data_IF_557966600517
#
_entry.id   IF_557966600517
#
_cell.length_a   1.000
_cell.length_b   1.000
_cell.length_c   1.000
_cell.angle_alpha   90.00
_cell.angle_beta   90.00
_cell.angle_gamma   90.00
#
_symmetry.space_group_name_H-M   'P 1'
#
loop_
_entity.id
_entity.type
_entity.pdbx_description
1 polymer ?
#
# COMPACT_ATOMS: atom_id res chain seq x y z
N UNK A 1 4.39 -14.19 -27.52
CA UNK A 1 5.26 -13.06 -27.06
C UNK A 1 6.75 -12.78 -27.00
N UNK A 2 7.60 -12.50 -27.40
CA UNK A 2 9.23 -12.46 -27.46
C UNK A 2 9.82 -11.72 -25.97
N UNK A 3 10.79 -12.74 -25.43
CA UNK A 3 11.34 -12.30 -24.25
C UNK A 3 11.62 -10.74 -24.29
N UNK A 4 12.13 -9.94 -23.92
CA UNK A 4 12.62 -8.25 -23.74
C UNK A 4 14.10 -8.62 -23.54
N UNK A 5 14.62 -7.91 -24.68
CA UNK A 5 16.16 -8.01 -24.27
C UNK A 5 16.58 -9.34 -25.17
N UNK A 6 15.86 -10.22 -25.94
CA UNK A 6 16.34 -11.43 -26.64
C UNK A 6 16.94 -11.15 -27.39
N UNK A 7 18.45 -11.41 -27.83
CA UNK A 7 19.75 -10.79 -28.79
C UNK A 7 19.21 -11.57 -30.44
N UNK A 8 18.09 -12.31 -30.15
CA UNK A 8 18.48 -13.32 -31.88
C UNK A 8 16.67 -12.83 -32.08
N UNK A 9 16.12 -12.49 -33.35
CA UNK A 9 14.46 -12.26 -33.48
C UNK A 9 13.93 -13.32 -34.12
N UNK A 10 14.55 -14.69 -34.29
CA UNK A 10 14.18 -16.10 -34.56
C UNK A 10 14.84 -17.02 -34.50
N UNK A 11 14.50 -18.14 -34.84
CA UNK A 11 15.45 -19.12 -34.42
C UNK A 11 16.15 -19.30 -36.00
N UNK A 12 15.98 -19.17 -36.78
CA UNK A 12 16.54 -18.52 -38.47
C UNK A 12 17.66 -18.12 -38.00
N UNK A 13 17.43 -16.65 -37.85
CA UNK A 13 18.31 -15.57 -37.37
C UNK A 13 19.75 -16.01 -36.21
N UNK A 14 19.51 -16.77 -35.20
CA UNK A 14 20.29 -17.34 -34.51
C UNK A 14 21.08 -18.46 -34.77
N UNK A 15 20.72 -19.53 -35.97
CA UNK A 15 21.64 -19.91 -36.96
C UNK A 15 22.44 -19.68 -37.77
N UNK A 16 21.82 -18.57 -38.66
CA UNK A 16 22.77 -17.87 -39.47
C UNK A 16 23.44 -17.24 -38.41
N UNK A 17 23.19 -16.97 -37.75
CA UNK A 17 24.57 -15.97 -37.02
C UNK A 17 25.87 -17.06 -36.77
N UNK A 18 25.38 -18.09 -35.92
CA UNK A 18 26.07 -19.36 -35.57
C UNK A 18 27.31 -19.64 -36.56
N UNK A 19 25.85 -20.11 -38.11
CA UNK A 19 26.70 -20.88 -38.62
C UNK A 19 27.15 -19.91 -40.13
N UNK A 20 27.29 -18.69 -39.91
CA UNK A 20 27.59 -17.84 -41.01
C UNK A 20 28.89 -18.17 -42.16
N UNK A 21 29.89 -18.69 -41.40
CA UNK A 21 31.21 -19.49 -42.30
C UNK A 21 31.42 -20.86 -41.78
N UNK A 22 30.60 -21.03 -41.56
CA UNK A 22 30.34 -23.46 -40.74
C UNK A 22 29.31 -24.00 -41.88
N UNK A 23 30.09 -24.88 -42.36
CA UNK A 23 28.77 -26.04 -43.04
C UNK A 23 28.85 -26.86 -42.20
N UNK A 24 27.30 -26.92 -41.18
CA UNK A 24 26.85 -27.55 -39.98
C UNK A 24 26.65 -29.14 -40.88
N UNK A 25 27.22 -29.53 -39.88
CA UNK A 25 26.95 -31.16 -39.42
C UNK A 25 25.13 -31.34 -39.04
N UNK A 26 24.03 -32.35 -39.60
CA UNK A 26 22.92 -31.96 -38.80
C UNK A 26 22.70 -32.46 -37.39
N UNK A 27 23.95 -32.58 -36.78
CA UNK A 27 24.00 -33.25 -35.19
C UNK A 27 24.16 -31.57 -34.80
N UNK A 28 24.96 -31.05 -34.99
CA UNK A 28 24.89 -29.65 -35.68
C UNK A 28 24.38 -28.32 -34.82
N UNK A 29 23.04 -28.67 -36.10
CA UNK A 29 21.75 -28.11 -36.17
C UNK A 29 21.05 -28.26 -35.08
N UNK A 30 20.57 -29.59 -34.64
CA UNK A 30 19.91 -29.99 -33.42
C UNK A 30 20.59 -29.86 -32.38
N UNK A 31 21.91 -29.44 -31.95
CA UNK A 31 22.32 -28.79 -30.85
C UNK A 31 22.31 -27.68 -30.59
N UNK A 32 21.87 -26.61 -31.85
CA UNK A 32 21.98 -25.36 -32.06
C UNK A 32 20.72 -25.28 -31.69
N UNK A 33 19.78 -25.62 -32.30
CA UNK A 33 18.12 -25.62 -32.07
C UNK A 33 17.88 -25.32 -30.39
N UNK A 34 18.73 -27.14 -29.95
CA UNK A 34 18.08 -27.36 -28.49
C UNK A 34 18.63 -26.22 -27.56
N UNK A 35 20.03 -25.57 -28.02
CA UNK A 35 20.70 -24.54 -27.29
C UNK A 35 19.65 -23.13 -27.08
N UNK A 36 19.27 -23.19 -28.53
CA UNK A 36 18.65 -21.58 -28.76
C UNK A 36 16.93 -21.50 -27.44
N UNK A 37 16.14 -22.81 -27.63
CA UNK A 37 15.04 -22.88 -27.39
C UNK A 37 15.41 -22.94 -25.73
N UNK A 38 16.77 -23.72 -25.17
CA UNK A 38 16.75 -23.74 -23.44
C UNK A 38 17.38 -22.07 -23.35
N UNK A 39 18.23 -21.39 -23.79
CA UNK A 39 18.41 -19.79 -23.63
C UNK A 39 17.20 -19.00 -23.78
N UNK A 40 16.17 -19.13 -24.40
CA UNK A 40 14.93 -18.84 -24.99
C UNK A 40 13.72 -19.15 -23.56
N UNK A 41 13.87 -20.03 -22.98
CA UNK A 41 12.94 -20.71 -22.25
C UNK A 41 13.71 -19.72 -20.72
N UNK A 42 14.47 -20.16 -20.55
CA UNK A 42 15.39 -19.52 -19.28
C UNK A 42 15.17 -17.50 -19.39
N UNK A 43 15.36 -17.18 -20.33
CA UNK A 43 14.81 -15.70 -20.26
C UNK A 43 13.65 -15.31 -20.14
N UNK A 44 13.00 -16.58 -20.71
CA UNK A 44 11.35 -15.77 -20.15
C UNK A 44 10.55 -16.36 -18.96
N UNK A 45 11.73 -17.32 -18.39
CA UNK A 45 11.23 -17.87 -17.03
C UNK A 45 11.71 -16.39 -16.27
N UNK A 46 13.10 -15.83 -16.88
CA UNK A 46 13.50 -15.00 -15.78
C UNK A 46 12.89 -13.56 -15.47
N UNK A 47 12.22 -13.48 -17.11
CA UNK A 47 11.41 -12.18 -16.84
C UNK A 47 9.56 -12.45 -16.32
N UNK A 48 9.46 -13.84 -16.14
CA UNK A 48 8.38 -13.95 -15.40
C UNK A 48 8.34 -13.66 -14.12
N UNK A 49 9.35 -14.10 -13.65
CA UNK A 49 9.78 -14.19 -11.83
C UNK A 49 9.94 -13.03 -11.91
N UNK A 50 10.22 -11.77 -12.68
CA UNK A 50 11.02 -10.43 -12.60
C UNK A 50 9.33 -9.69 -12.51
N UNK A 51 9.08 -10.30 -13.37
CA UNK A 51 7.66 -9.33 -13.70
C UNK A 51 6.07 -9.51 -12.10
N UNK A 52 6.33 -11.36 -11.75
CA UNK A 52 5.76 -11.47 -10.82
C UNK A 52 6.89 -12.00 -9.62
N UNK A 53 7.05 -10.96 -8.97
CA UNK A 53 7.95 -11.20 -7.42
C UNK A 53 7.00 -11.84 -6.31
N UNK A 54 6.84 -12.91 -6.15
CA UNK A 54 5.92 -13.65 -5.33
C UNK A 54 6.86 -13.06 -3.83
N UNK A 55 5.90 -12.70 -2.85
CA UNK A 55 6.54 -12.33 -1.69
C UNK A 55 5.43 -13.28 -0.67
N UNK A 56 6.00 -14.62 0.23
CA UNK A 56 5.72 -15.71 0.95
C UNK A 56 5.80 -15.06 2.19
N UNK A 57 4.42 -15.12 3.29
CA UNK A 57 4.07 -14.59 4.17
C UNK A 57 3.78 -16.01 5.36
N UNK A 58 4.80 -16.03 6.01
CA UNK A 58 4.37 -17.17 7.19
C UNK A 58 3.33 -16.66 8.23
N UNK A 59 2.38 -17.01 8.57
CA UNK A 59 1.07 -17.01 9.21
C UNK A 59 0.73 -18.18 10.29
N UNK A 60 0.91 -18.09 11.59
CA UNK A 60 -0.08 -18.82 11.97
C UNK A 60 -1.77 -19.52 11.97
N UNK A 61 -1.75 -20.70 12.32
CA UNK A 61 -3.21 -20.65 11.98
C UNK A 61 -4.33 -19.80 12.59
N UNK A 62 -4.22 -19.03 14.20
CA UNK A 62 -5.02 -17.74 14.39
C UNK A 62 -4.69 -16.84 13.30
N UNK A 63 -3.44 -16.29 13.08
CA UNK A 63 -3.59 -15.30 12.35
C UNK A 63 -4.35 -15.30 11.37
N UNK A 64 -4.16 -16.36 10.61
CA UNK A 64 -5.03 -17.14 9.32
C UNK A 64 -6.42 -17.29 9.47
N UNK A 65 -7.16 -17.45 10.21
CA UNK A 65 -8.73 -17.32 11.60
C UNK A 65 -8.90 -15.74 11.07
N UNK A 66 -8.12 -15.33 12.09
CA UNK A 66 -8.73 -13.76 12.34
C UNK A 66 -8.53 -13.05 10.87
N UNK A 67 -7.87 -13.42 9.74
CA UNK A 67 -7.33 -12.63 8.42
C UNK A 67 -8.64 -13.33 7.70
N UNK A 68 -9.17 -14.27 7.62
CA UNK A 68 -10.15 -14.92 7.13
C UNK A 68 -11.41 -14.34 7.42
N UNK A 69 -11.54 -14.23 8.83
CA UNK A 69 -12.50 -13.54 9.59
C UNK A 69 -13.01 -11.97 8.61
N UNK A 70 -12.33 -11.23 9.12
CA UNK A 70 -11.87 -10.11 8.40
C UNK A 70 -12.30 -9.69 6.91
N UNK A 71 -11.83 -10.78 6.10
CA UNK A 71 -12.15 -10.48 4.71
C UNK A 71 -13.59 -10.34 4.20
N UNK A 72 -13.94 -9.72 4.09
CA UNK A 72 -15.62 -10.02 3.17
C UNK A 72 -15.43 -10.07 1.93
N UNK A 73 -16.61 -11.23 1.99
CA UNK A 73 -16.78 -13.05 1.15
C UNK A 73 -16.60 -12.31 -0.67
N UNK A 74 -16.15 -10.89 -0.91
CA UNK A 74 -15.83 -10.64 -2.39
C UNK A 74 -14.02 -10.73 -2.67
N UNK A 75 -13.29 -11.01 -1.70
CA UNK A 75 -12.09 -11.00 -2.01
C UNK A 75 -11.24 -12.13 -1.55
N UNK A 76 -10.19 -12.60 -2.30
CA UNK A 76 -9.15 -13.53 -2.27
C UNK A 76 -8.56 -12.96 -0.90
N UNK A 77 -7.68 -13.62 -0.10
CA UNK A 77 -6.99 -13.36 1.04
C UNK A 77 -6.04 -12.55 0.35
N UNK A 78 -5.14 -12.63 -0.85
CA UNK A 78 -4.16 -12.44 -1.50
C UNK A 78 -4.40 -10.67 -2.02
N UNK A 79 -5.49 -10.86 -2.26
CA UNK A 79 -5.89 -9.45 -3.02
C UNK A 79 -5.97 -8.56 -1.66
N UNK A 80 -6.94 -9.05 -0.71
CA UNK A 80 -6.98 -8.50 0.75
C UNK A 80 -5.43 -8.11 1.25
N UNK A 81 -4.49 -8.75 1.50
CA UNK A 81 -3.54 -8.37 1.97
C UNK A 81 -2.82 -7.36 1.30
N UNK A 82 -2.72 -7.16 -0.26
CA UNK A 82 -2.35 -6.66 -1.58
C UNK A 82 -2.59 -4.88 -1.44
N UNK A 83 -4.28 -4.94 -1.10
CA UNK A 83 -4.27 -3.74 -0.85
C UNK A 83 -4.34 -3.32 0.47
N UNK A 84 -4.45 -3.94 1.58
CA UNK A 84 -4.14 -3.34 2.66
C UNK A 84 -2.74 -2.98 2.94
N UNK A 85 -1.84 -3.53 2.48
CA UNK A 85 -0.63 -3.16 2.02
C UNK A 85 -0.22 -1.66 1.60
N UNK A 86 -0.86 -1.35 0.36
CA UNK A 86 -0.91 -0.35 -0.79
C UNK A 86 -1.41 0.65 0.16
N UNK A 87 -2.98 0.64 0.91
CA UNK A 87 -3.11 1.84 1.70
C UNK A 87 -2.06 1.78 3.17
N UNK A 88 -1.69 1.40 3.03
CA UNK A 88 -1.05 1.45 4.37
C UNK A 88 0.63 2.12 4.34
N UNK A 89 0.99 1.92 2.85
CA UNK A 89 1.82 2.72 2.27
C UNK A 89 1.80 3.89 1.63
N UNK A 90 0.38 4.13 1.23
CA UNK A 90 -0.54 5.57 0.76
C UNK A 90 -0.56 6.14 2.25
N UNK A 91 -1.07 5.78 3.21
CA UNK A 91 -1.64 6.14 4.01
C UNK A 91 -0.14 6.79 5.25
N UNK A 92 1.03 5.72 4.61
CA UNK A 92 1.93 6.65 5.88
C UNK A 92 2.90 7.70 5.25
N UNK A 93 2.58 8.06 4.27
CA UNK A 93 2.38 9.45 3.41
C UNK A 93 1.57 10.46 4.01
N UNK A 94 0.23 10.18 4.11
CA UNK A 94 -0.82 10.89 4.79
C UNK A 94 -0.24 11.00 6.55
N UNK A 95 0.27 9.90 7.13
CA UNK A 95 0.70 10.14 9.05
C UNK A 95 1.32 11.06 9.26
N UNK A 96 2.78 10.81 8.09
CA UNK A 96 3.65 11.87 8.48
C UNK A 96 3.90 13.11 8.26
N UNK A 97 2.23 13.75 7.67
CA UNK A 97 1.51 14.81 7.44
C UNK A 97 0.20 15.35 8.12
N UNK A 98 0.00 14.18 8.85
CA UNK A 98 -1.33 14.34 10.10
C UNK A 98 -1.04 14.46 11.41
N UNK A 99 0.36 15.80 11.77
CA UNK A 99 0.26 16.26 12.95
C UNK A 99 -0.67 17.13 13.09
N UNK A 100 -1.90 16.94 13.18
CA UNK A 100 -3.06 17.78 12.42
C UNK A 100 -2.62 18.85 13.91
N UNK A 101 -2.51 20.08 13.73
CA UNK A 101 -2.27 21.29 14.67
C UNK A 101 -3.35 20.85 15.85
N UNK A 102 -3.23 20.34 16.94
CA UNK A 102 -4.59 19.90 17.67
C UNK A 102 -4.07 21.03 18.65
N UNK A 103 -3.54 21.68 18.90
CA UNK A 103 -2.98 22.73 19.87
C UNK A 103 -4.34 23.37 19.99
N UNK A 104 -5.02 24.29 18.55
CA UNK A 104 -6.22 24.89 18.79
C UNK A 104 -7.49 24.39 19.24
N UNK A 105 -7.63 22.61 19.77
CA UNK A 105 -8.69 22.11 20.14
C UNK A 105 -8.34 21.86 21.73
N UNK A 106 -6.71 21.33 22.14
CA UNK A 106 -6.24 21.19 23.28
C UNK A 106 -6.58 23.09 24.21
N UNK A 107 -6.44 24.10 23.50
CA UNK A 107 -6.68 25.50 23.78
C UNK A 107 -8.37 25.74 24.30
N UNK A 108 -9.21 25.37 23.08
CA UNK A 108 -10.25 25.25 23.69
C UNK A 108 -10.77 24.69 24.67
N UNK A 109 -10.41 23.49 24.71
CA UNK A 109 -10.17 22.13 25.95
C UNK A 109 -10.47 22.85 27.22
N UNK A 110 -9.44 23.13 27.37
CA UNK A 110 -8.76 24.07 28.54
C UNK A 110 -9.50 25.45 28.99
N UNK A 111 -9.94 26.01 28.00
CA UNK A 111 -10.88 26.98 28.60
C UNK A 111 -12.78 26.47 28.63
N UNK A 112 -12.63 25.57 28.29
CA UNK A 112 -14.25 25.00 28.56
C UNK A 112 -14.28 24.43 30.23
N UNK A 113 -12.81 23.78 30.54
CA UNK A 113 -12.21 23.08 31.75
C UNK A 113 -12.41 24.37 32.88
N UNK A 114 -11.23 25.51 32.93
CA UNK A 114 -11.76 26.70 33.73
C UNK A 114 -12.93 27.23 34.02
N UNK A 115 -13.69 27.36 32.36
CA UNK A 115 -14.95 27.52 32.94
C UNK A 115 -15.88 26.56 33.35
N UNK A 116 -15.85 25.30 33.27
CA UNK A 116 -16.63 24.44 34.57
C UNK A 116 -16.25 24.62 35.60
N UNK A 117 -14.57 24.78 35.66
CA UNK A 117 -14.24 25.04 37.25
C UNK A 117 -14.89 25.95 37.68
N UNK A 118 -14.41 27.21 37.24
CA UNK A 118 -14.97 28.06 37.87
C UNK A 118 -16.80 28.72 38.46
N UNK A 119 -17.46 27.80 37.16
CA UNK A 119 -19.21 27.69 37.62
C UNK A 119 -18.94 26.77 39.29
N UNK A 120 -18.07 25.39 39.26
CA UNK A 120 -18.40 24.66 40.46
C UNK A 120 -18.13 25.32 41.44
N UNK A 121 -16.85 26.73 41.52
CA UNK A 121 -16.41 27.10 42.51
C UNK A 121 -17.38 28.53 42.85
N UNK A 122 -18.25 28.77 41.95
CA UNK A 122 -19.01 29.70 42.10
C UNK A 122 -20.47 29.26 42.21
N UNK A 123 -21.12 28.81 43.12
CA UNK A 123 -22.23 28.04 43.52
C UNK A 123 -23.01 28.62 43.68
N UNK A 124 -23.17 30.18 43.87
CA UNK A 124 -24.09 31.17 43.95
C UNK A 124 -24.34 32.27 43.19
N UNK A 125 -23.57 32.78 41.50
CA UNK A 125 -24.31 33.42 41.04
C UNK A 125 -24.34 32.77 39.54
N UNK A 126 -24.54 32.40 38.78
CA UNK A 126 -24.34 32.11 37.64
C UNK A 126 -25.34 33.27 36.80
N UNK A 127 -24.40 34.02 36.41
CA UNK A 127 -24.80 34.99 35.47
C UNK A 127 -25.37 34.57 33.70
N UNK A 128 -26.12 34.99 33.05
CA UNK A 128 -26.98 34.01 31.94
C UNK A 128 -25.13 34.47 30.86
N UNK A 129 -24.33 35.75 31.20
CA UNK A 129 -23.55 36.30 30.06
C UNK A 129 -22.60 34.98 30.35
N UNK A 130 -22.54 33.99 31.25
CA UNK A 130 -21.10 32.98 31.34
C UNK A 130 -21.70 32.07 30.26
N UNK A 131 -22.95 31.33 30.95
CA UNK A 131 -23.60 30.31 30.21
C UNK A 131 -23.30 30.54 28.72
N UNK A 132 -23.78 31.77 27.88
CA UNK A 132 -23.53 32.26 26.27
C UNK A 132 -21.89 32.03 26.35
N UNK A 133 -21.45 32.24 26.82
CA UNK A 133 -19.82 32.35 26.10
C UNK A 133 -19.45 30.83 26.23
N UNK A 134 -19.75 29.93 26.98
CA UNK A 134 -19.72 28.76 27.07
C UNK A 134 -20.16 27.76 25.91
N UNK A 135 -21.44 28.37 25.88
CA UNK A 135 -21.88 27.92 24.52
C UNK A 135 -21.49 27.95 23.03
N UNK A 136 -21.00 29.38 23.53
CA UNK A 136 -20.19 30.07 21.84
C UNK A 136 -18.85 29.51 21.63
N UNK A 137 -17.89 28.60 22.80
CA UNK A 137 -16.95 28.10 22.83
C UNK A 137 -17.01 26.27 22.27
N UNK A 138 -18.24 25.78 22.64
CA UNK A 138 -18.74 24.94 22.35
C UNK A 138 -18.99 24.10 21.13
N UNK A 139 -19.79 25.55 20.55
CA UNK A 139 -20.29 25.75 19.14
C UNK A 139 -19.14 25.79 18.14
N UNK A 140 -17.97 26.58 18.35
CA UNK A 140 -17.22 26.65 17.93
C UNK A 140 -16.30 25.29 17.75
N UNK A 141 -16.17 24.89 18.91
CA UNK A 141 -15.28 23.50 18.99
C UNK A 141 -15.60 22.67 18.08
N UNK A 142 -17.34 22.25 18.11
CA UNK A 142 -17.81 21.50 17.21
C UNK A 142 -17.86 21.69 15.69
N UNK A 143 -17.57 23.03 15.65
CA UNK A 143 -17.47 23.68 13.88
C UNK A 143 -15.67 22.73 13.66
N UNK A 144 -15.00 23.35 14.41
CA UNK A 144 -13.39 22.78 14.46
C UNK A 144 -13.61 21.38 14.22
N UNK A 145 -14.06 20.38 14.86
CA UNK A 145 -14.22 19.19 14.36
C UNK A 145 -15.01 18.83 13.47
N UNK A 146 -15.89 19.53 13.17
CA UNK A 146 -16.53 19.32 11.23
C UNK A 146 -15.69 19.07 10.56
N UNK A 147 -14.71 20.68 10.64
CA UNK A 147 -14.03 21.08 9.29
C UNK A 147 -12.63 20.17 9.81
N UNK A 148 -12.36 19.32 10.80
CA UNK A 148 -11.25 18.77 10.36
C UNK A 148 -11.39 16.79 10.43
N UNK A 149 -12.47 16.51 9.97
CA UNK A 149 -12.92 15.15 10.19
C UNK A 149 -14.20 15.40 8.91
#
# INVERSE_FOLDING_TARGET
>A
MQPENFPYKSLHDYLDIIFKDITPTEIDIIKAKKTYWRNYNTLLKKNQRIKHKEVTIPLTKEQLELLSRKIENNYSVSQYVKSVILQHINNESASLSKKQDLTGIEQQLFLVTDYLESLLYQRRFVDNTQIGKLEQHILYLQQLLETQF
#
